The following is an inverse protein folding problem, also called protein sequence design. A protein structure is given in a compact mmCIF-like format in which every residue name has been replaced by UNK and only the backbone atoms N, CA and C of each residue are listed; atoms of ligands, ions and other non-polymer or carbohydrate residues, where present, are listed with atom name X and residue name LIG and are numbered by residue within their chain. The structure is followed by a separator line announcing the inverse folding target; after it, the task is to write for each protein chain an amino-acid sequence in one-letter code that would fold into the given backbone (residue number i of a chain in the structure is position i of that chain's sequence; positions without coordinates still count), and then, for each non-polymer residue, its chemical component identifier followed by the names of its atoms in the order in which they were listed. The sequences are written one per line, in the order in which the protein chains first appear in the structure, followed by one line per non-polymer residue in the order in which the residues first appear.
data_IF_298305562935
#
_entry.id   IF_298305562935
#
_cell.length_a   1.000
_cell.length_b   1.000
_cell.length_c   1.000
_cell.angle_alpha   90.00
_cell.angle_beta   90.00
_cell.angle_gamma   90.00
#
_symmetry.space_group_name_H-M   'P 1'
#
loop_
_entity.id
_entity.type
_entity.pdbx_description
1 polymer ?
#
# COMPACT_ATOMS: atom_id res chain seq x y z
N UNK A 1 -18.21 18.64 50.02
CA UNK A 1 -17.68 18.28 49.36
C UNK A 1 -18.09 19.10 47.60
N UNK A 2 -16.96 19.42 47.46
CA UNK A 2 -16.70 21.07 46.21
C UNK A 2 -17.27 20.10 45.08
N UNK A 3 -18.63 20.11 44.51
CA UNK A 3 -19.34 19.48 43.18
C UNK A 3 -18.36 20.22 41.87
N UNK A 4 -18.23 21.43 42.11
CA UNK A 4 -17.98 22.22 40.68
C UNK A 4 -16.50 21.83 40.35
N UNK A 5 -15.61 21.19 41.47
CA UNK A 5 -14.39 21.16 41.67
C UNK A 5 -14.07 20.08 40.91
N UNK A 6 -14.83 18.87 41.58
CA UNK A 6 -14.83 17.68 41.07
C UNK A 6 -15.00 17.32 39.44
N UNK A 7 -16.06 17.98 39.15
CA UNK A 7 -16.86 18.21 37.64
C UNK A 7 -15.71 18.86 36.72
N UNK A 8 -14.75 20.54 37.36
CA UNK A 8 -14.05 20.41 36.22
C UNK A 8 -12.63 19.79 36.68
N UNK A 9 -12.44 18.70 37.51
CA UNK A 9 -11.30 17.59 37.04
C UNK A 9 -11.70 16.28 35.90
N UNK A 10 -12.99 15.92 36.43
CA UNK A 10 -13.61 15.16 35.20
C UNK A 10 -13.35 15.23 34.17
N UNK A 11 -13.81 17.00 33.45
CA UNK A 11 -13.58 17.30 32.26
C UNK A 11 -11.96 17.65 31.93
N UNK A 12 -11.39 18.16 32.88
CA UNK A 12 -9.89 18.19 32.45
C UNK A 12 -8.86 16.66 32.00
N UNK A 13 -9.54 15.42 33.10
CA UNK A 13 -9.71 14.50 32.62
C UNK A 13 -9.63 13.99 31.44
N UNK A 14 -11.20 14.03 30.86
CA UNK A 14 -11.76 13.40 29.43
C UNK A 14 -11.03 14.37 28.66
N UNK A 15 -10.70 15.14 28.55
CA UNK A 15 -10.26 16.33 27.79
C UNK A 15 -8.41 15.45 27.14
N UNK A 16 -8.43 15.40 28.19
CA UNK A 16 -6.32 14.31 28.47
C UNK A 16 -6.57 13.23 27.72
N UNK A 17 -7.51 12.58 27.87
CA UNK A 17 -8.09 11.16 27.37
C UNK A 17 -8.01 11.14 26.09
N UNK A 18 -8.96 12.66 25.55
CA UNK A 18 -8.96 12.88 23.91
C UNK A 18 -8.26 12.93 23.39
N UNK A 19 -7.32 13.77 23.54
CA UNK A 19 -5.69 14.60 23.16
C UNK A 19 -4.95 13.45 22.95
N UNK A 20 -4.91 12.59 23.61
CA UNK A 20 -4.19 11.02 23.97
C UNK A 20 -4.41 10.21 22.75
N UNK A 21 -5.92 10.10 22.73
CA UNK A 21 -6.24 9.34 21.46
C UNK A 21 -6.35 9.63 20.24
N UNK A 22 -6.49 11.09 20.43
CA UNK A 22 -6.22 11.94 19.02
C UNK A 22 -4.49 11.35 18.38
N UNK A 23 -3.99 11.68 19.33
CA UNK A 23 -2.24 11.46 19.54
C UNK A 23 -1.40 10.11 18.83
N UNK A 24 -2.52 9.00 19.71
CA UNK A 24 -2.10 7.48 19.33
C UNK A 24 -2.66 7.37 17.66
N UNK A 25 -3.66 8.08 17.33
CA UNK A 25 -4.13 7.67 15.92
C UNK A 25 -3.52 8.23 15.00
N UNK A 26 -2.70 9.64 15.10
CA UNK A 26 -2.04 10.47 13.79
C UNK A 26 -0.52 9.36 14.09
N UNK A 27 0.03 8.94 15.01
CA UNK A 27 1.08 8.00 15.21
C UNK A 27 0.65 6.95 14.43
N UNK A 28 -0.31 6.30 14.52
CA UNK A 28 -0.77 4.82 13.55
C UNK A 28 -0.75 5.22 12.09
N UNK A 29 -1.17 6.51 12.05
CA UNK A 29 -1.60 6.83 10.29
C UNK A 29 -0.05 7.03 9.82
N UNK A 30 0.98 7.48 10.67
CA UNK A 30 1.76 8.40 10.46
C UNK A 30 2.90 6.81 10.28
N UNK A 31 2.91 5.76 11.19
CA UNK A 31 3.42 4.07 11.11
C UNK A 31 2.87 3.35 9.42
N UNK A 32 1.68 3.73 9.38
CA UNK A 32 1.13 2.74 8.13
C UNK A 32 1.49 4.19 6.95
N UNK A 33 1.72 4.94 6.68
CA UNK A 33 2.40 6.25 5.66
C UNK A 33 3.41 5.28 5.25
N UNK A 34 4.89 5.46 6.73
CA UNK A 34 5.91 5.00 6.74
C UNK A 34 6.05 3.81 5.76
N UNK A 35 4.85 2.87 6.46
CA UNK A 35 5.77 1.19 5.67
C UNK A 35 4.94 0.88 4.24
N UNK A 36 4.19 1.45 4.18
CA UNK A 36 3.88 1.86 2.43
C UNK A 36 4.74 2.08 1.90
N UNK A 37 5.42 3.34 2.08
CA UNK A 37 6.45 3.59 1.33
C UNK A 37 7.34 2.93 1.69
N UNK A 38 7.86 2.21 2.12
CA UNK A 38 8.48 1.41 2.75
C UNK A 38 8.72 -0.16 1.73
N UNK A 39 7.05 -0.17 1.62
CA UNK A 39 6.51 -1.63 0.98
C UNK A 39 6.79 -1.15 -0.85
N UNK A 40 6.42 0.15 -0.88
CA UNK A 40 6.45 0.43 -2.60
C UNK A 40 7.70 0.38 -2.57
N UNK A 41 9.45 0.74 -2.24
CA UNK A 41 10.48 1.12 -2.43
C UNK A 41 10.52 -0.25 -2.66
N UNK A 42 10.65 -1.05 -1.81
CA UNK A 42 11.10 -2.68 -1.67
C UNK A 42 10.56 -3.66 -3.48
N UNK A 43 9.19 -2.64 -3.39
CA UNK A 43 8.35 -3.78 -4.89
C UNK A 43 9.09 -2.83 -6.15
N UNK A 44 9.63 -1.34 -6.23
CA UNK A 44 10.15 -1.13 -7.14
C UNK A 44 11.94 -2.05 -7.49
N UNK A 45 12.66 -2.19 -6.15
CA UNK A 45 13.46 -3.49 -6.21
C UNK A 45 13.20 -4.35 -6.37
N UNK A 46 12.11 -5.07 -6.75
CA UNK A 46 11.22 -6.24 -7.03
C UNK A 46 11.52 -6.31 -8.89
N UNK A 47 11.36 -5.61 -9.38
CA UNK A 47 11.85 -5.46 -10.83
C UNK A 47 12.60 -6.07 -11.66
N UNK A 48 11.94 -6.66 -12.41
CA UNK A 48 12.73 -7.93 -13.21
C UNK A 48 13.15 -8.95 -12.56
N UNK A 49 12.40 -9.34 -11.13
CA UNK A 49 11.97 -10.71 -10.70
C UNK A 49 11.46 -11.44 -10.17
N UNK A 50 11.11 -13.10 -10.00
CA UNK A 50 10.34 -13.38 -9.44
C UNK A 50 9.90 -13.36 -8.21
N UNK A 51 8.12 -13.47 -8.26
CA UNK A 51 8.11 -12.85 -6.65
C UNK A 51 6.66 -13.59 -6.57
N UNK A 52 5.96 -13.94 -5.65
CA UNK A 52 5.13 -15.26 -5.18
C UNK A 52 4.18 -14.15 -4.18
N UNK A 53 2.72 -13.44 -4.60
CA UNK A 53 1.99 -12.41 -3.83
C UNK A 53 0.66 -13.20 -3.41
N UNK A 54 0.11 -12.80 -2.79
CA UNK A 54 -1.70 -13.21 -2.44
C UNK A 54 -2.49 -11.90 -1.78
N UNK A 55 -3.37 -12.00 -2.36
CA UNK A 55 -4.42 -10.59 -1.55
C UNK A 55 -4.98 -10.63 -0.88
N UNK A 56 -5.07 -10.28 -0.30
CA UNK A 56 -6.25 -9.88 1.11
C UNK A 56 -7.58 -10.77 0.57
N UNK A 57 -8.13 -10.87 -0.28
CA UNK A 57 -9.06 -11.58 -0.93
C UNK A 57 -8.60 -13.17 -1.15
N UNK A 58 -7.28 -13.54 -0.88
CA UNK A 58 -7.09 -14.48 -0.91
C UNK A 58 -6.33 -15.02 -2.24
N UNK A 59 -6.07 -13.95 -3.55
CA UNK A 59 -6.00 -14.55 -4.91
C UNK A 59 -4.48 -14.96 -4.76
N UNK A 60 -4.25 -15.99 -4.88
CA UNK A 60 -2.63 -16.07 -5.62
C UNK A 60 -2.19 -14.94 -6.76
N UNK A 61 -0.97 -14.42 -6.51
CA UNK A 61 -0.42 -14.39 -8.39
C UNK A 61 1.06 -14.55 -8.01
N UNK A 62 1.53 -15.49 -8.81
CA UNK A 62 3.06 -15.50 -8.98
C UNK A 62 3.61 -15.25 -10.44
N UNK A 63 4.85 -14.30 -10.71
CA UNK A 63 5.29 -14.14 -11.99
C UNK A 63 6.45 -12.99 -11.68
N UNK A 64 6.90 -12.77 -12.45
CA UNK A 64 7.87 -11.52 -12.72
C UNK A 64 7.49 -10.34 -12.63
N UNK A 65 7.73 -9.31 -11.78
CA UNK A 65 7.70 -8.01 -11.33
C UNK A 65 8.14 -6.75 -12.66
N UNK A 66 7.09 -6.48 -13.27
CA UNK A 66 7.56 -5.72 -14.49
C UNK A 66 7.45 -4.03 -14.45
N UNK A 67 6.25 -3.34 -13.48
CA UNK A 67 6.65 -2.45 -12.96
C UNK A 67 5.52 -2.66 -11.29
N UNK A 68 6.70 -1.27 -10.67
CA UNK A 68 6.05 -1.10 -9.52
C UNK A 68 5.98 0.61 -8.91
N UNK A 69 5.06 0.79 -8.63
CA UNK A 69 5.11 2.02 -8.51
C UNK A 69 4.18 2.58 -6.83
N UNK A 70 4.36 3.64 -6.38
CA UNK A 70 3.52 3.52 -5.45
C UNK A 70 2.46 3.40 -4.55
N UNK A 71 1.01 3.04 -5.52
CA UNK A 71 -0.35 2.61 -5.48
C UNK A 71 -0.11 1.05 -6.41
N UNK A 72 0.33 0.53 -7.01
CA UNK A 72 0.60 -0.77 -7.83
C UNK A 72 1.50 -1.43 -8.06
N UNK A 73 1.53 -2.66 -7.97
CA UNK A 73 2.38 -3.65 -9.00
C UNK A 73 1.84 -4.06 -10.05
N UNK A 74 2.50 -4.53 -11.25
CA UNK A 74 2.25 -5.55 -12.33
C UNK A 74 3.67 -6.55 -12.60
N UNK A 75 2.59 -7.68 -12.78
CA UNK A 75 3.47 -8.84 -12.70
C UNK A 75 3.01 -9.48 -13.67
N UNK A 76 4.13 -10.41 -14.58
CA UNK A 76 3.82 -10.90 -15.75
C UNK A 76 3.66 -11.95 -14.98
N UNK A 77 2.28 -13.16 -15.25
CA UNK A 77 2.41 -14.43 -14.66
C UNK A 77 2.85 -15.33 -15.90
N UNK A 78 2.84 -14.81 -16.82
CA UNK A 78 3.26 -15.66 -18.06
C UNK A 78 1.95 -15.95 -19.10
N UNK A 79 2.50 -16.20 -19.99
CA UNK A 79 1.57 -17.10 -21.40
C UNK A 79 0.49 -15.71 -21.56
N UNK A 80 1.01 -14.04 -21.92
CA UNK A 80 0.80 -13.35 -21.88
C UNK A 80 -0.04 -12.62 -20.92
N UNK A 81 -0.42 -13.14 -19.80
CA UNK A 81 -1.29 -12.65 -18.64
C UNK A 81 -0.23 -12.03 -17.68
N UNK A 82 -1.31 -10.77 -17.68
CA UNK A 82 -0.18 -9.34 -16.91
C UNK A 82 -1.52 -9.99 -15.71
N UNK A 83 -0.76 -9.41 -14.06
CA UNK A 83 -1.77 -8.70 -13.21
C UNK A 83 -1.62 -7.69 -12.58
N UNK A 84 -2.42 -6.90 -12.50
CA UNK A 84 -2.12 -5.31 -12.22
C UNK A 84 -2.73 -5.52 -10.75
N UNK A 85 -1.94 -5.07 -9.85
CA UNK A 85 -2.73 -5.69 -8.11
C UNK A 85 -1.96 -4.31 -7.42
N UNK A 86 -3.70 -3.31 -6.87
CA UNK A 86 -3.17 -2.64 -6.26
C UNK A 86 -2.22 -2.60 -4.84
N UNK A 87 -1.49 -2.07 -4.35
CA UNK A 87 -0.57 -2.23 -2.84
C UNK A 87 -1.20 -1.95 -1.72
N UNK A 88 -2.53 -1.88 -1.36
CA UNK A 88 -3.57 -1.51 -0.42
C UNK A 88 -4.54 -3.18 -0.97
N UNK A 89 -3.97 -4.05 -1.50
CA UNK A 89 -4.71 -5.47 -1.72
C UNK A 89 -3.71 -6.59 -1.40
N UNK A 90 -2.35 -6.04 -0.41
CA UNK A 90 -1.12 -7.38 -0.56
C UNK A 90 -1.71 -7.28 1.00
N UNK A 91 -2.06 -8.88 0.43
CA UNK A 91 -2.02 -9.26 2.36
C UNK A 91 -0.46 -9.82 2.68
N UNK A 92 0.51 -10.74 1.62
CA UNK A 92 1.42 -11.42 1.53
C UNK A 92 2.41 -11.51 0.35
N UNK A 93 3.67 -11.08 0.66
CA UNK A 93 4.78 -10.79 -0.90
C UNK A 93 6.20 -11.57 -0.37
N UNK A 94 6.34 -12.36 -1.21
CA UNK A 94 8.02 -13.08 -0.70
C UNK A 94 8.19 -13.34 -2.20
N UNK A 95 9.61 -13.34 -2.41
CA UNK A 95 10.56 -12.68 -1.61
C UNK A 95 10.70 -11.46 -1.84
N UNK A 96 10.89 -10.78 -0.91
CA UNK A 96 11.18 -8.98 -0.15
C UNK A 96 12.67 -8.69 -0.60
N UNK A 97 13.36 -7.77 -1.63
CA UNK A 97 14.04 -7.55 -2.09
C UNK A 97 14.31 -6.44 -1.42
N UNK A 98 15.73 -5.95 -1.58
CA UNK A 98 16.47 -4.72 -1.08
C UNK A 98 15.30 -3.22 -1.45
N UNK A 99 15.10 -2.27 -0.79
CA UNK A 99 14.39 -1.21 -1.35
C UNK A 99 15.42 -0.28 -2.34
N UNK A 100 14.44 -0.47 -3.75
CA UNK A 100 15.08 0.86 -4.72
C UNK A 100 14.26 1.97 -4.21
N UNK A 101 15.16 3.44 -4.26
CA UNK A 101 14.72 4.28 -4.16
C UNK A 101 13.82 4.79 -5.71
N UNK A 102 12.97 6.01 -5.23
CA UNK A 102 12.14 6.19 -6.96
C UNK A 102 13.02 7.36 -7.23
N UNK A 103 13.27 7.09 -9.09
CA UNK A 103 14.22 7.75 -9.48
C UNK A 103 13.45 9.29 -9.63
N UNK A 104 14.19 10.12 -9.52
CA UNK A 104 13.45 11.44 -9.28
C UNK A 104 13.37 12.01 -10.49
N UNK A 105 12.61 13.30 -10.62
CA UNK A 105 11.90 13.86 -11.45
C UNK A 105 10.86 12.99 -12.62
N UNK A 106 10.67 12.24 -12.31
CA UNK A 106 9.22 11.44 -13.37
C UNK A 106 8.25 11.63 -12.96
N UNK A 107 7.00 12.08 -13.39
CA UNK A 107 5.92 12.05 -12.89
C UNK A 107 5.28 10.63 -12.95
N UNK A 108 4.45 10.91 -11.17
CA UNK A 108 4.47 9.22 -11.34
C UNK A 108 2.75 8.95 -12.14
N UNK A 109 3.23 7.43 -12.65
CA UNK A 109 1.70 7.05 -13.78
C UNK A 109 1.11 6.35 -12.41
N UNK A 110 -0.95 6.72 -12.58
CA UNK A 110 -1.82 6.23 -12.05
C UNK A 110 -1.95 4.90 -12.19
N UNK A 111 -2.42 4.01 -11.86
CA UNK A 111 -3.40 2.76 -11.82
C UNK A 111 -4.06 2.72 -13.76
N UNK A 112 -4.64 3.93 -13.25
CA UNK A 112 -5.80 4.36 -14.07
C UNK A 112 -5.16 4.26 -15.68
N UNK A 113 -4.08 5.25 -15.53
CA UNK A 113 -2.99 5.48 -17.03
C UNK A 113 -2.32 3.87 -16.98
N UNK A 114 -2.04 3.07 -16.39
CA UNK A 114 -1.08 2.09 -16.89
C UNK A 114 -2.33 1.17 -17.43
N UNK A 115 -3.61 0.80 -17.04
CA UNK A 115 -4.80 0.18 -17.22
C UNK A 115 -5.31 0.86 -18.72
N UNK A 116 -5.17 1.95 -18.71
CA UNK A 116 -5.47 2.72 -20.31
C UNK A 116 -4.20 2.18 -21.39
N UNK A 117 -3.23 2.18 -20.94
CA UNK A 117 -2.26 1.76 -21.57
C UNK A 117 -2.04 0.28 -21.80
N UNK A 118 -2.42 -0.46 -20.73
CA UNK A 118 -2.45 -2.26 -20.91
C UNK A 118 -3.08 -2.34 -22.35
N UNK A 119 -5.03 -1.61 -21.91
CA UNK A 119 -5.82 -1.49 -23.07
C UNK A 119 -5.68 -1.63 -24.33
N UNK A 120 -4.98 -0.58 -24.57
CA UNK A 120 -4.15 0.07 -25.61
C UNK A 120 -3.06 -1.01 -26.93
N UNK A 121 -2.56 -1.72 -26.03
CA UNK A 121 -1.73 -2.73 -26.21
C UNK A 121 -2.41 -4.18 -26.25
N UNK A 122 -3.47 -4.10 -26.27
CA UNK A 122 -4.81 -5.54 -25.82
C UNK A 122 -3.78 -6.68 -25.07
N UNK A 123 -3.00 -6.04 -24.30
CA UNK A 123 -2.56 -7.29 -23.33
C UNK A 123 -3.44 -7.81 -22.27
N UNK A 124 -3.59 -9.11 -21.97
CA UNK A 124 -4.19 -9.73 -21.40
C UNK A 124 -3.97 -9.29 -19.61
N UNK A 125 -4.71 -8.91 -18.55
CA UNK A 125 -4.52 -8.10 -17.91
C UNK A 125 -5.72 -9.02 -16.58
N UNK A 126 -5.12 -9.51 -15.56
CA UNK A 126 -5.94 -9.67 -14.46
C UNK A 126 -5.93 -8.53 -13.56
N UNK A 127 -7.06 -7.69 -13.08
CA UNK A 127 -7.06 -6.70 -12.32
C UNK A 127 -7.65 -7.40 -10.53
N UNK A 128 -6.81 -7.06 -10.05
CA UNK A 128 -7.34 -7.05 -8.46
C UNK A 128 -8.32 -5.90 -7.23
N UNK A 129 -8.92 -5.91 -6.94
CA UNK A 129 -9.64 -5.60 -6.13
C UNK A 129 -9.21 -5.51 -4.79
N UNK A 130 -8.77 -3.76 -4.25
CA UNK A 130 -8.68 -3.87 -2.59
C UNK A 130 -9.74 -4.33 -2.13
N UNK A 131 -9.97 -5.92 -1.48
CA UNK A 131 -10.82 -5.90 -0.58
C UNK A 131 -10.77 -7.61 -0.13
#
# INVERSE_FOLDING_TARGET
MDWDCLLADLESRFEAEHRSSIAAQAADLAEAETAAVRLADRLRGAVGRAIRLRTRGGVPVEGEVVRAEDGFVLVDEGDGLQALVPTDSLAFLTPLPGPAPEPGGRRRPTIQAVARELARTGARVRAMTPA
#
